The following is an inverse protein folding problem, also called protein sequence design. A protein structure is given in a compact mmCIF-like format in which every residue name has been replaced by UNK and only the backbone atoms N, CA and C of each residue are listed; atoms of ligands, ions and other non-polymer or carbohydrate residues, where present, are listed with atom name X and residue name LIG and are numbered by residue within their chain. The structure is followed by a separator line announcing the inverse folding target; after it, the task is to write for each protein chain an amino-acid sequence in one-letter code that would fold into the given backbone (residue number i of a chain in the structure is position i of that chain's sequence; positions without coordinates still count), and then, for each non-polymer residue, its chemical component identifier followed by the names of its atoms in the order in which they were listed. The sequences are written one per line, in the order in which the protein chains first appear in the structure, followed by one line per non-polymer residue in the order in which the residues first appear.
data_IF_137089464009
#
_entry.id   IF_137089464009
#
_cell.length_a   1.000
_cell.length_b   1.000
_cell.length_c   1.000
_cell.angle_alpha   90.00
_cell.angle_beta   90.00
_cell.angle_gamma   90.00
#
_symmetry.space_group_name_H-M   'P 1'
#
loop_
_entity.id
_entity.type
_entity.pdbx_description
1 polymer ?
#
# COMPACT_ATOMS: atom_id res chain seq x y z
N UNK A 1 -8.95 15.45 6.64
CA UNK A 1 -10.22 15.25 6.88
C UNK A 1 -11.70 16.61 6.50
N UNK A 2 -11.61 17.63 7.16
CA UNK A 2 -12.37 18.57 7.06
C UNK A 2 -13.15 19.01 5.91
N UNK A 3 -11.70 19.13 5.03
CA UNK A 3 -11.27 19.43 3.62
C UNK A 3 -11.92 18.22 2.47
N UNK A 4 -11.69 17.00 2.44
CA UNK A 4 -12.25 16.07 2.05
C UNK A 4 -13.74 16.02 2.45
N UNK A 5 -14.36 16.58 3.60
CA UNK A 5 -16.05 16.30 3.66
C UNK A 5 -16.41 17.33 2.99
N UNK A 6 -15.84 18.42 3.32
CA UNK A 6 -16.40 19.56 2.75
C UNK A 6 -16.84 19.44 1.10
N UNK A 7 -15.49 18.92 0.40
CA UNK A 7 -15.90 18.45 -1.18
C UNK A 7 -16.49 17.17 -1.83
N UNK A 8 -16.71 16.39 -0.56
CA UNK A 8 -17.67 15.05 -0.86
C UNK A 8 -19.21 16.10 -0.75
N UNK A 9 -19.65 16.74 -0.15
CA UNK A 9 -20.68 17.63 0.31
C UNK A 9 -21.56 18.20 -1.02
N UNK A 10 -20.53 18.76 -2.24
CA UNK A 10 -20.87 19.63 -3.46
C UNK A 10 -21.11 18.65 -4.24
N UNK A 11 -22.18 18.90 -4.59
CA UNK A 11 -23.17 18.00 -5.37
C UNK A 11 -23.16 18.46 -6.97
N UNK A 12 -22.89 19.41 -7.15
CA UNK A 12 -22.75 20.02 -8.70
C UNK A 12 -21.69 20.45 -9.46
N UNK A 13 -20.53 19.55 -9.07
CA UNK A 13 -19.28 19.78 -9.92
C UNK A 13 -18.32 21.22 -9.70
N UNK A 14 -18.92 21.92 -9.11
CA UNK A 14 -17.99 23.00 -8.88
C UNK A 14 -16.93 22.93 -7.83
N UNK A 15 -15.87 23.03 -8.23
CA UNK A 15 -14.91 23.06 -7.43
C UNK A 15 -14.35 23.95 -6.41
N UNK A 16 -14.39 23.57 -5.13
CA UNK A 16 -13.71 24.51 -4.15
C UNK A 16 -12.39 24.75 -4.30
N UNK A 17 -12.37 26.33 -4.16
CA UNK A 17 -10.86 26.86 -4.16
C UNK A 17 -9.66 25.34 -3.86
N UNK A 18 -8.13 25.96 -4.80
CA UNK A 18 -7.44 24.75 -3.82
C UNK A 18 -7.45 23.24 -3.99
N UNK A 19 -8.84 22.71 -4.39
CA UNK A 19 -8.70 21.35 -4.66
C UNK A 19 -7.36 20.46 -5.00
N UNK A 20 -7.11 20.53 -6.04
CA UNK A 20 -5.46 20.81 -6.57
C UNK A 20 -4.35 20.91 -5.72
N UNK A 21 -3.77 21.33 -4.54
CA UNK A 21 -3.11 21.66 -3.39
C UNK A 21 -3.33 20.51 -2.86
N UNK A 22 -4.55 19.22 -2.51
CA UNK A 22 -4.75 18.24 -2.01
C UNK A 22 -4.90 17.21 -3.15
N UNK A 23 -4.82 17.16 -4.03
CA UNK A 23 -4.30 15.85 -5.08
C UNK A 23 -5.92 15.77 -5.44
N UNK A 24 -7.09 16.36 -5.17
CA UNK A 24 -8.05 16.09 -5.63
C UNK A 24 -8.69 17.16 -6.98
N UNK A 25 -9.79 16.26 -7.50
CA UNK A 25 -10.19 16.81 -9.01
C UNK A 25 -9.31 16.68 -9.97
N UNK A 26 -8.57 15.70 -9.91
CA UNK A 26 -7.84 15.10 -11.04
C UNK A 26 -8.35 13.89 -11.62
N UNK A 27 -7.40 13.70 -13.00
CA UNK A 27 -8.12 12.68 -13.51
C UNK A 27 -8.38 11.10 -12.88
N UNK A 28 -6.78 11.18 -11.67
CA UNK A 28 -7.07 9.76 -10.94
C UNK A 28 -7.74 9.58 -9.45
N UNK A 29 -7.76 11.05 -8.68
CA UNK A 29 -8.73 11.03 -7.36
C UNK A 29 -9.60 12.46 -8.34
N UNK A 30 -10.84 11.90 -8.75
CA UNK A 30 -11.85 12.99 -8.67
C UNK A 30 -12.54 13.12 -8.14
N UNK A 31 -13.37 14.32 -7.82
CA UNK A 31 -14.28 14.74 -6.89
C UNK A 31 -15.44 14.03 -7.19
N UNK A 32 -16.24 13.53 -6.46
CA UNK A 32 -17.96 13.25 -6.55
C UNK A 32 -18.92 13.12 -4.95
N UNK A 33 -19.94 13.37 -4.88
CA UNK A 33 -20.39 13.35 -3.82
C UNK A 33 -20.62 12.23 -2.66
N UNK A 34 -20.62 11.86 -1.36
CA UNK A 34 -20.01 11.09 -0.97
C UNK A 34 -19.01 10.34 -0.59
N UNK A 35 -17.69 10.74 -1.39
CA UNK A 35 -16.39 10.49 -1.44
C UNK A 35 -15.77 10.28 -0.02
N UNK A 36 -15.90 10.99 0.91
CA UNK A 36 -15.47 11.17 2.51
C UNK A 36 -16.04 9.73 3.31
N UNK A 37 -17.75 9.51 3.37
CA UNK A 37 -18.26 8.62 3.27
C UNK A 37 -17.89 7.23 2.96
N UNK A 38 -17.33 6.81 1.41
CA UNK A 38 -17.31 5.77 1.00
C UNK A 38 -15.84 5.33 1.21
N UNK A 39 -14.80 6.71 1.11
CA UNK A 39 -13.91 6.37 1.23
C UNK A 39 -13.08 5.43 2.71
N UNK A 40 -14.08 6.20 3.62
CA UNK A 40 -14.06 6.49 5.47
C UNK A 40 -14.63 4.84 5.68
N UNK A 41 -15.90 4.15 5.30
CA UNK A 41 -16.07 2.82 4.87
C UNK A 41 -14.81 1.77 4.40
N UNK A 42 -14.38 2.17 3.36
CA UNK A 42 -12.95 1.63 2.76
C UNK A 42 -12.02 1.05 3.94
N UNK A 43 -11.51 2.40 5.08
CA UNK A 43 -11.02 2.49 5.74
C UNK A 43 -11.35 1.43 7.11
N UNK A 44 -12.90 1.52 7.24
CA UNK A 44 -13.43 1.29 8.38
C UNK A 44 -13.22 -0.75 8.43
N UNK A 45 -13.30 -0.90 6.88
CA UNK A 45 -12.77 -2.61 6.78
C UNK A 45 -11.93 -2.78 6.73
N UNK A 46 -10.35 -2.11 6.57
CA UNK A 46 -9.50 -2.12 6.96
C UNK A 46 -9.34 -2.51 8.37
N UNK A 47 -9.56 -1.69 9.38
CA UNK A 47 -9.39 -1.16 10.33
C UNK A 47 -10.18 -2.26 11.11
N UNK A 48 -11.28 -2.95 10.68
CA UNK A 48 -12.37 -4.29 11.35
C UNK A 48 -11.40 -5.27 11.19
N UNK A 49 -10.80 -5.93 10.38
CA UNK A 49 -9.88 -6.66 9.78
C UNK A 49 -8.78 -6.91 10.68
N UNK A 50 -8.25 -5.67 10.87
CA UNK A 50 -6.84 -5.20 12.06
C UNK A 50 -7.20 -5.71 13.52
N UNK A 51 -8.57 -5.26 13.86
CA UNK A 51 -9.51 -5.38 15.28
C UNK A 51 -9.57 -7.16 15.48
N UNK A 52 -9.91 -7.72 14.48
CA UNK A 52 -10.43 -9.29 14.35
C UNK A 52 -9.19 -10.20 14.70
N UNK A 53 -8.26 -9.75 13.96
CA UNK A 53 -6.54 -10.16 14.22
C UNK A 53 -5.90 -10.20 15.47
N UNK A 54 -6.21 -8.52 15.79
CA UNK A 54 -5.74 -8.08 17.33
C UNK A 54 -6.17 -8.54 18.68
N UNK A 55 -7.47 -8.59 18.52
CA UNK A 55 -8.38 -9.58 19.42
C UNK A 55 -8.19 -11.04 19.75
N UNK A 56 -7.34 -11.46 18.52
CA UNK A 56 -6.91 -12.85 18.61
C UNK A 56 -8.50 -13.75 18.19
N UNK A 57 -9.30 -12.96 17.34
CA UNK A 57 -10.81 -13.38 17.23
C UNK A 57 -10.22 -14.07 15.90
N UNK A 58 -9.31 -13.57 15.20
CA UNK A 58 -9.46 -14.24 13.63
C UNK A 58 -7.52 -14.10 13.39
N UNK A 59 -7.20 -15.08 12.92
CA UNK A 59 -5.83 -15.54 12.56
C UNK A 59 -5.30 -14.60 11.60
N UNK A 60 -6.46 -14.30 10.70
CA UNK A 60 -6.04 -13.75 9.14
C UNK A 60 -7.09 -12.93 8.99
N UNK A 61 -6.92 -11.24 8.56
CA UNK A 61 -8.15 -10.51 8.08
C UNK A 61 -7.68 -9.98 6.72
N UNK A 62 -9.23 -10.12 6.44
CA UNK A 62 -9.18 -9.69 4.80
C UNK A 62 -10.17 -8.44 4.54
N UNK A 63 -9.66 -7.51 3.77
CA UNK A 63 -10.21 -6.18 3.33
C UNK A 63 -10.50 -6.28 2.10
N UNK A 64 -11.19 -6.72 1.18
CA UNK A 64 -11.31 -6.74 -0.20
C UNK A 64 -11.64 -5.17 -1.16
N UNK A 65 -12.01 -4.35 0.50
CA UNK A 65 -11.97 -2.48 -0.69
C UNK A 65 -10.53 -1.72 0.26
N UNK A 66 -9.91 -2.10 0.78
CA UNK A 66 -8.48 -2.01 1.46
C UNK A 66 -7.75 -2.04 -0.03
N UNK A 67 -6.33 -1.37 0.58
CA UNK A 67 -5.07 -1.36 -0.21
C UNK A 67 -5.15 -1.02 -1.13
N UNK A 68 -6.38 0.04 -2.19
CA UNK A 68 -5.59 0.38 -3.22
C UNK A 68 -5.12 1.74 -3.04
N UNK A 69 -5.42 2.58 -1.54
CA UNK A 69 -4.80 3.68 -0.85
C UNK A 69 -3.41 4.16 -0.45
N UNK A 70 -2.69 2.87 -1.21
CA UNK A 70 -0.95 2.73 -0.58
C UNK A 70 -0.76 3.67 -1.22
N UNK A 71 -1.11 4.89 -1.80
CA UNK A 71 -0.45 5.78 -2.70
C UNK A 71 -1.31 7.18 -1.79
N UNK A 72 -1.96 7.33 -0.91
CA UNK A 72 -2.47 8.54 -0.21
C UNK A 72 -1.41 8.55 0.58
N UNK A 73 -0.76 10.70 0.57
CA UNK A 73 0.03 10.80 1.46
C UNK A 73 -0.54 11.30 2.76
N UNK A 74 0.00 11.36 3.65
CA UNK A 74 -0.80 12.65 4.61
C UNK A 74 -1.70 13.86 4.47
N UNK A 75 -1.70 14.09 3.46
CA UNK A 75 -1.87 15.39 2.89
C UNK A 75 -2.49 15.60 1.63
N UNK A 76 -2.01 14.31 1.42
CA UNK A 76 -2.31 14.58 -0.54
C UNK A 76 -3.28 12.90 -1.48
N UNK A 77 -4.16 13.69 -1.75
CA UNK A 77 -4.35 12.47 -2.22
C UNK A 77 -4.37 12.37 -3.78
N UNK A 78 -3.42 10.54 -4.03
CA UNK A 78 -2.81 10.15 -5.00
C UNK A 78 -3.07 8.55 -5.04
N UNK A 79 -3.09 8.48 -6.97
CA UNK A 79 -3.00 6.80 -7.36
C UNK A 79 -4.52 6.76 -6.63
N UNK A 80 -5.60 7.25 -7.45
CA UNK A 80 -7.14 6.86 -6.51
C UNK A 80 -7.12 7.02 -4.68
N UNK A 81 -5.82 7.06 -4.62
CA UNK A 81 -5.88 7.24 -2.92
C UNK A 81 -6.28 8.31 -2.63
N UNK A 82 -7.65 8.42 -1.22
CA UNK A 82 -7.96 9.44 -0.29
C UNK A 82 -7.33 9.56 0.49
N UNK A 83 -8.03 8.73 1.84
CA UNK A 83 -7.31 8.23 2.81
C UNK A 83 -6.49 6.49 2.82
N UNK A 84 -5.29 6.67 3.51
CA UNK A 84 -4.11 5.63 3.24
C UNK A 84 -4.99 4.72 4.25
N UNK A 85 -5.64 3.80 4.41
CA UNK A 85 -6.24 2.51 5.20
C UNK A 85 -4.88 1.72 5.80
N UNK A 86 -4.06 1.84 4.78
CA UNK A 86 -3.49 0.97 5.40
C UNK A 86 -2.41 1.15 6.19
N UNK A 87 -1.90 3.06 6.16
CA UNK A 87 -1.33 3.52 7.24
C UNK A 87 -2.09 3.62 8.80
N UNK A 88 -3.10 3.88 8.21
CA UNK A 88 -4.22 4.39 9.37
C UNK A 88 -4.45 3.08 10.48
N UNK A 89 -4.43 1.84 10.16
CA UNK A 89 -4.59 0.19 10.21
C UNK A 89 -3.22 0.15 11.23
N UNK A 90 -2.33 0.19 10.54
CA UNK A 90 -1.23 -0.16 11.31
C UNK A 90 -0.70 0.95 12.25
N UNK A 91 -1.04 2.03 12.28
CA UNK A 91 -0.84 2.93 13.07
C UNK A 91 -1.52 2.57 14.56
N UNK A 92 -2.66 1.92 14.29
CA UNK A 92 -3.77 1.00 15.32
C UNK A 92 -3.10 0.09 15.66
N UNK A 93 -2.03 -0.65 15.03
CA UNK A 93 -1.61 -1.96 15.60
C UNK A 93 -0.41 -1.17 16.50
N UNK A 94 0.57 -0.64 16.42
CA UNK A 94 1.92 0.26 16.60
C UNK A 94 0.80 0.84 17.88
N UNK A 95 0.11 1.33 17.93
CA UNK A 95 -0.85 2.35 19.51
C UNK A 95 -0.97 1.28 20.24
N UNK A 96 -1.33 -0.45 20.05
CA UNK A 96 -1.17 -1.58 20.60
C UNK A 96 0.04 -2.12 21.37
N UNK A 97 1.09 -1.95 21.08
CA UNK A 97 2.51 -1.76 20.99
C UNK A 97 2.70 -2.87 19.98
N UNK A 98 2.45 -3.16 18.48
CA UNK A 98 3.01 -4.20 18.11
C UNK A 98 3.83 -4.11 16.87
N UNK A 99 4.59 -4.44 16.51
CA UNK A 99 5.92 -4.60 15.42
C UNK A 99 5.49 -5.03 13.99
N UNK A 100 5.65 -4.41 12.97
CA UNK A 100 5.19 -4.72 11.89
C UNK A 100 5.58 -4.92 10.52
N UNK A 101 5.64 -6.06 10.03
CA UNK A 101 6.19 -5.68 8.39
C UNK A 101 4.88 -5.91 7.32
N UNK A 102 5.24 -4.34 6.75
CA UNK A 102 4.38 -4.41 5.50
C UNK A 102 4.47 -4.80 4.06
N UNK A 103 4.17 -5.76 3.47
CA UNK A 103 4.71 -5.88 2.35
C UNK A 103 3.17 -6.00 1.28
N UNK A 104 4.00 -4.94 0.21
CA UNK A 104 2.96 -4.49 -0.79
C UNK A 104 3.95 -5.47 -2.54
N UNK A 105 2.69 -6.24 -2.55
CA UNK A 105 2.71 -6.78 -3.98
C UNK A 105 2.49 -6.27 -4.81
N UNK A 106 1.68 -5.07 -4.96
CA UNK A 106 1.05 -4.06 -6.23
C UNK A 106 2.47 -4.05 -7.36
N UNK A 107 1.85 -3.67 -8.46
CA UNK A 107 2.89 -3.48 -9.19
C UNK A 107 3.05 -2.37 -9.28
N UNK A 108 2.83 -0.69 -8.77
CA UNK A 108 2.96 0.30 -8.48
C UNK A 108 3.79 0.25 -6.99
N UNK A 109 4.92 0.96 -6.69
CA UNK A 109 5.06 1.42 -5.61
C UNK A 109 4.20 2.14 -4.51
N UNK A 110 4.21 1.36 -3.61
CA UNK A 110 3.38 2.02 -2.56
C UNK A 110 4.07 3.33 -1.48
N UNK A 111 4.05 4.08 -2.16
CA UNK A 111 4.97 5.26 -2.01
C UNK A 111 4.31 6.04 -0.83
N UNK A 112 2.98 6.17 -0.93
CA UNK A 112 2.28 6.76 1.06
C UNK A 112 2.46 6.19 1.95
N UNK A 113 2.22 4.37 1.93
CA UNK A 113 2.97 3.66 3.12
C UNK A 113 4.42 3.70 3.28
N UNK A 114 5.50 4.09 2.48
CA UNK A 114 6.41 3.89 2.83
C UNK A 114 7.30 5.56 3.16
N UNK A 115 6.26 6.52 3.10
CA UNK A 115 6.39 7.97 3.70
C UNK A 115 5.89 8.41 5.12
N UNK A 116 4.74 7.25 5.43
CA UNK A 116 4.04 7.22 6.42
C UNK A 116 5.00 6.44 7.74
N UNK A 117 5.60 6.10 7.24
CA UNK A 117 7.24 5.27 8.06
C UNK A 117 8.26 5.36 7.77
N UNK A 118 8.68 6.45 6.80
CA UNK A 118 10.03 6.57 6.07
C UNK A 118 11.13 6.95 7.75
N UNK A 119 10.90 7.51 8.51
CA UNK A 119 11.69 7.65 9.71
C UNK A 119 11.20 6.89 10.93
N UNK A 120 10.49 5.77 11.20
CA UNK A 120 10.39 4.96 11.87
C UNK A 120 10.71 3.44 11.75
N UNK A 121 11.29 3.20 12.81
CA UNK A 121 11.77 1.61 12.92
C UNK A 121 10.38 0.39 13.21
N UNK A 122 9.28 1.28 13.55
CA UNK A 122 8.25 0.19 14.38
C UNK A 122 7.54 -0.69 12.94
N UNK A 123 7.77 -0.30 11.50
CA UNK A 123 7.69 -0.80 10.23
C UNK A 123 8.46 -0.84 9.54
N UNK A 124 8.68 -2.49 9.27
CA UNK A 124 9.81 -2.79 8.04
C UNK A 124 8.81 -2.64 6.84
N UNK A 125 8.71 -1.35 6.01
CA UNK A 125 8.21 -1.58 4.60
C UNK A 125 8.99 -2.15 3.85
N UNK A 126 8.27 -3.34 2.53
CA UNK A 126 8.58 -3.47 1.86
C UNK A 126 7.90 -3.54 0.57
N UNK A 127 8.02 -3.04 -0.64
CA UNK A 127 7.36 -3.40 -2.04
C UNK A 127 8.33 -3.57 -2.94
N UNK A 128 7.77 -4.70 -3.69
CA UNK A 128 8.12 -5.01 -5.09
C UNK A 128 7.38 -4.75 -6.35
N UNK A 129 8.11 -3.84 -6.75
CA UNK A 129 6.98 -2.81 -7.85
C UNK A 129 7.81 -2.94 -8.98
N UNK A 130 7.20 -2.46 -10.47
CA UNK A 130 7.78 -1.87 -11.40
C UNK A 130 8.22 -1.15 -11.19
N UNK A 131 9.94 -0.60 -11.80
CA UNK A 131 10.29 0.24 -11.36
C UNK A 131 9.94 1.92 -11.60
N UNK A 132 9.91 2.70 -10.60
CA UNK A 132 9.25 4.37 -10.74
C UNK A 132 10.10 5.23 -12.09
N UNK A 133 11.40 4.45 -13.32
CA UNK A 133 11.49 4.65 -14.54
C UNK A 133 10.16 4.49 -15.57
N UNK A 134 9.71 3.75 -15.38
CA UNK A 134 8.42 3.34 -16.45
C UNK A 134 7.65 3.07 -15.78
N UNK A 135 6.84 3.64 -14.24
CA UNK A 135 5.57 3.14 -13.66
C UNK A 135 5.15 4.13 -12.63
N UNK A 136 4.14 4.69 -12.69
CA UNK A 136 3.71 5.50 -11.76
C UNK A 136 3.58 5.19 -10.30
N UNK A 137 4.52 5.60 -9.26
CA UNK A 137 4.68 7.27 -9.07
C UNK A 137 5.67 7.59 -9.52
N UNK A 138 6.69 7.09 -9.66
CA UNK A 138 8.35 7.34 -9.75
C UNK A 138 9.29 7.61 -9.16
N UNK A 139 8.90 6.40 -7.83
CA UNK A 139 9.42 6.93 -6.61
C UNK A 139 9.77 4.97 -6.68
N UNK A 140 9.99 4.91 -5.48
CA UNK A 140 10.56 3.32 -5.08
C UNK A 140 12.19 2.73 -5.32
N UNK A 141 13.32 3.93 -5.68
CA UNK A 141 14.76 3.39 -6.35
C UNK A 141 14.97 2.55 -4.67
N UNK A 142 16.16 1.58 -5.61
CA UNK A 142 16.84 1.04 -3.94
C UNK A 142 17.48 1.99 -2.89
N UNK A 143 17.78 2.93 -3.42
CA UNK A 143 18.55 4.13 -2.45
C UNK A 143 17.23 4.27 -1.81
N UNK A 144 16.37 4.60 -1.94
CA UNK A 144 15.41 4.99 -0.84
C UNK A 144 14.78 3.82 0.45
N UNK A 145 15.88 4.07 1.71
CA UNK A 145 16.40 3.19 2.43
C UNK A 145 15.60 3.33 3.69
N UNK A 146 15.26 4.62 3.78
CA UNK A 146 14.47 5.29 5.60
C UNK A 146 15.13 6.19 5.64
N UNK A 147 15.20 6.90 6.50
CA UNK A 147 15.63 8.22 7.28
C UNK A 147 15.77 8.12 9.20
N UNK A 148 16.78 8.68 9.71
CA UNK A 148 16.33 9.07 11.02
C UNK A 148 16.76 7.33 11.80
N UNK A 149 15.68 6.73 12.78
CA UNK A 149 15.36 6.09 13.16
C UNK A 149 14.82 4.49 12.25
N UNK A 150 13.92 5.13 11.14
CA UNK A 150 13.69 4.01 9.82
C UNK A 150 14.82 3.92 9.53
N UNK A 151 15.99 4.19 9.01
CA UNK A 151 16.96 4.15 7.92
C UNK A 151 17.38 2.39 8.07
N UNK A 152 17.17 1.58 7.01
CA UNK A 152 17.09 0.49 6.42
C UNK A 152 15.73 -0.19 7.22
N UNK A 153 14.67 0.32 7.06
CA UNK A 153 13.27 -0.17 7.49
C UNK A 153 12.31 -0.14 6.47
N UNK A 154 13.35 0.87 4.85
CA UNK A 154 12.36 1.12 3.80
C UNK A 154 13.13 0.16 3.10
N UNK A 155 12.59 -0.97 2.27
CA UNK A 155 13.09 -1.59 1.20
C UNK A 155 12.37 -1.62 -0.23
N UNK A 156 13.00 -1.25 -1.34
CA UNK A 156 12.14 -1.58 -2.26
C UNK A 156 13.40 -2.37 -3.66
N UNK A 157 12.20 -3.00 -4.00
CA UNK A 157 12.65 -3.72 -4.98
C UNK A 157 12.11 -3.69 -6.94
N UNK A 158 12.43 -2.46 -7.09
CA UNK A 158 12.08 -2.23 -8.14
C UNK A 158 12.23 -3.36 -9.63
N UNK A 159 11.07 -3.76 -10.49
CA UNK A 159 11.78 -4.54 -11.35
C UNK A 159 11.52 -4.11 -12.57
N UNK A 160 12.09 -4.55 -13.78
CA UNK A 160 11.78 -4.22 -15.26
C UNK A 160 10.64 -4.72 -15.44
N UNK A 161 10.21 -3.42 -16.63
CA UNK A 161 8.70 -3.94 -17.12
C UNK A 161 8.89 -5.62 -17.60
N UNK A 162 7.63 -5.95 -18.32
CA UNK A 162 7.73 -7.27 -18.29
C UNK A 162 8.63 -8.66 -17.51
N UNK A 163 9.15 -8.40 -16.09
CA UNK A 163 9.56 -9.43 -15.60
C UNK A 163 8.32 -10.32 -15.32
N UNK A 164 8.64 -12.40 -15.49
CA UNK A 164 7.61 -12.86 -15.21
C UNK A 164 7.99 -13.84 -13.97
N UNK A 165 7.01 -14.89 -13.94
CA UNK A 165 6.94 -15.44 -12.47
C UNK A 165 8.54 -15.97 -12.11
N UNK A 166 9.13 -16.16 -13.08
CA UNK A 166 10.68 -16.41 -12.19
C UNK A 166 11.53 -15.69 -11.33
N UNK A 167 11.35 -14.51 -12.36
CA UNK A 167 12.67 -13.24 -11.57
C UNK A 167 11.55 -12.71 -10.53
N UNK A 168 10.32 -12.84 -10.67
CA UNK A 168 9.63 -12.11 -9.75
C UNK A 168 10.13 -12.80 -8.32
N UNK A 169 9.72 -13.97 -9.00
CA UNK A 169 9.44 -15.25 -7.23
C UNK A 169 10.98 -14.98 -6.65
N UNK A 170 11.92 -14.91 -7.96
CA UNK A 170 13.19 -15.40 -7.11
C UNK A 170 13.46 -14.03 -6.22
N UNK A 171 13.52 -12.85 -6.87
CA UNK A 171 13.17 -11.00 -5.88
C UNK A 171 12.76 -11.36 -4.63
N UNK A 172 11.40 -12.05 -4.63
CA UNK A 172 10.76 -12.25 -3.53
C UNK A 172 11.27 -13.09 -2.60
N UNK A 173 11.55 -14.59 -2.99
CA UNK A 173 12.27 -15.45 -2.07
C UNK A 173 13.77 -14.92 -1.14
N UNK A 174 14.58 -14.26 -2.01
CA UNK A 174 15.92 -13.96 -1.72
C UNK A 174 15.85 -12.31 -1.06
N UNK A 175 15.07 -11.43 -1.36
CA UNK A 175 14.66 -10.18 -0.60
C UNK A 175 13.62 -10.22 0.59
N UNK A 176 12.60 -10.68 0.31
CA UNK A 176 11.02 -10.46 1.37
C UNK A 176 11.47 -11.42 2.67
N UNK A 177 11.69 -12.59 1.95
CA UNK A 177 11.61 -13.77 3.16
C UNK A 177 12.40 -13.85 4.06
N UNK A 178 13.90 -13.36 3.70
CA UNK A 178 14.91 -12.98 5.05
C UNK A 178 15.06 -11.92 5.34
N UNK A 179 14.65 -11.03 5.10
CA UNK A 179 14.20 -9.86 5.92
C UNK A 179 13.16 -9.44 6.75
N UNK A 180 11.64 -10.58 6.31
CA UNK A 180 10.37 -10.82 7.33
C UNK A 180 11.30 -11.47 8.71
N UNK A 181 11.99 -12.83 8.42
CA UNK A 181 12.69 -13.44 9.24
C UNK A 181 13.51 -13.16 10.54
N UNK A 182 13.95 -11.67 9.94
CA UNK A 182 15.07 -11.22 10.76
C UNK A 182 14.65 -10.07 11.76
N UNK A 183 13.61 -9.86 10.78
CA UNK A 183 12.95 -8.13 11.33
C UNK A 183 12.11 -9.06 12.40
N UNK A 184 11.40 -10.19 12.34
CA UNK A 184 10.53 -11.11 13.72
C UNK A 184 9.28 -10.00 14.28
N UNK A 185 8.36 -9.75 12.82
CA UNK A 185 7.43 -8.91 13.04
C UNK A 185 6.23 -9.51 14.27
N UNK A 186 5.32 -8.84 14.68
CA UNK A 186 3.96 -9.58 15.23
C UNK A 186 3.04 -9.45 14.75
N UNK A 187 3.01 -8.90 13.40
CA UNK A 187 1.99 -9.25 12.19
C UNK A 187 2.69 -8.61 10.55
N UNK A 188 2.00 -9.16 10.10
CA UNK A 188 2.35 -9.26 9.11
C UNK A 188 0.95 -8.99 8.15
N UNK A 189 0.99 -7.41 7.73
CA UNK A 189 0.42 -6.86 6.86
C UNK A 189 0.77 -6.52 5.58
N UNK A 190 -0.38 -7.15 4.47
CA UNK A 190 0.16 -7.30 2.90
C UNK A 190 -1.31 -6.89 2.34
N UNK A 191 -0.76 -5.90 0.67
CA UNK A 191 -1.00 -5.00 -0.01
C UNK A 191 -0.80 -6.16 -1.22
N UNK A 192 -2.17 -6.74 -1.48
CA UNK A 192 -1.74 -7.62 -3.17
C UNK A 192 -3.26 -7.50 -3.90
N UNK A 193 -2.48 -5.89 -4.35
CA UNK A 193 -2.69 -5.53 -5.61
C UNK A 193 -2.35 -6.62 -6.91
N UNK A 194 -3.49 -6.78 -7.40
CA UNK A 194 -3.22 -7.58 -9.30
C UNK A 194 -2.87 -6.97 -10.03
N UNK A 195 -2.77 -6.12 -10.17
CA UNK A 195 -2.27 -5.25 -11.04
C UNK A 195 -1.08 -5.61 -11.93
N UNK A 196 0.01 -6.67 -11.61
CA UNK A 196 0.60 -7.31 -11.35
C UNK A 196 0.54 -8.66 -12.62
N UNK A 197 -0.70 -8.35 -12.58
CA UNK A 197 -0.72 -9.63 -14.07
C UNK A 197 -1.05 -9.37 -14.94
N UNK A 198 -0.28 -10.27 -16.08
CA UNK A 198 -0.19 -9.85 -17.35
C UNK A 198 -1.43 -9.47 -18.56
N UNK A 199 -2.76 -9.50 -17.95
CA UNK A 199 -3.59 -8.48 -18.74
C UNK A 199 -4.14 -7.45 -17.78
N UNK A 200 -3.18 -6.80 -17.23
CA UNK A 200 -3.46 -5.68 -16.69
C UNK A 200 -3.33 -4.54 -17.23
N UNK A 201 -4.19 -3.30 -17.84
CA UNK A 201 -3.65 -2.54 -18.95
C UNK A 201 -3.17 -1.38 -18.48
N UNK A 202 -2.66 -1.27 -16.89
CA UNK A 202 -2.19 0.11 -16.79
C UNK A 202 -0.83 -0.26 -16.37
N UNK A 203 -0.31 -1.74 -16.27
CA UNK A 203 1.31 -1.80 -15.94
C UNK A 203 1.74 -2.51 -17.02
N UNK A 204 3.26 -2.92 -16.68
CA UNK A 204 3.74 -4.07 -17.68
C UNK A 204 4.73 -5.69 -16.76
N UNK A 205 4.47 -5.38 -15.81
CA UNK A 205 4.45 -6.71 -15.02
C UNK A 205 4.17 -7.95 -15.34
N UNK A 206 4.14 -9.22 -15.80
CA UNK A 206 3.41 -10.20 -16.19
C UNK A 206 3.69 -11.34 -15.98
N UNK A 207 3.26 -11.50 -14.32
CA UNK A 207 2.86 -12.91 -13.62
C UNK A 207 1.69 -13.45 -14.47
N UNK A 208 1.70 -14.70 -14.28
CA UNK A 208 0.33 -15.23 -14.81
C UNK A 208 -0.35 -15.51 -13.57
N UNK A 209 -1.59 -16.00 -13.86
CA UNK A 209 -2.67 -16.58 -12.80
C UNK A 209 -1.69 -17.05 -11.80
N UNK A 210 -1.20 -18.47 -12.31
CA UNK A 210 -0.40 -19.24 -11.30
C UNK A 210 0.70 -18.56 -10.65
N UNK A 211 1.55 -17.71 -11.28
CA UNK A 211 2.26 -16.81 -10.56
C UNK A 211 2.06 -15.88 -9.41
N UNK A 212 0.96 -15.20 -9.55
CA UNK A 212 -0.08 -14.21 -8.70
C UNK A 212 -0.71 -14.95 -7.56
N UNK A 213 -1.24 -16.25 -7.82
CA UNK A 213 -1.87 -17.45 -6.81
C UNK A 213 -0.52 -17.88 -6.05
N UNK A 214 0.89 -17.80 -6.00
CA UNK A 214 1.67 -18.42 -5.56
C UNK A 214 2.44 -16.95 -4.80
N UNK A 215 2.49 -15.95 -5.60
CA UNK A 215 3.12 -14.56 -4.73
C UNK A 215 2.10 -14.54 -3.29
N UNK A 216 0.71 -14.61 -3.57
CA UNK A 216 -0.04 -14.91 -2.09
C UNK A 216 0.35 -15.85 -1.24
N UNK A 217 -0.11 -17.22 -2.12
CA UNK A 217 0.32 -18.18 -0.81
C UNK A 217 1.79 -17.77 -0.22
N UNK A 218 2.98 -17.62 -0.55
CA UNK A 218 4.14 -17.08 0.19
C UNK A 218 3.99 -16.02 0.53
N UNK A 219 3.29 -14.77 0.60
CA UNK A 219 2.90 -13.44 1.73
C UNK A 219 2.43 -14.45 3.09
N UNK A 220 1.14 -15.12 2.70
CA UNK A 220 0.71 -16.19 3.98
C UNK A 220 1.33 -17.08 4.70
N UNK A 221 2.24 -17.81 3.89
CA UNK A 221 3.29 -19.11 4.67
C UNK A 221 4.75 -17.84 5.23
N UNK A 222 4.81 -16.67 5.44
CA UNK A 222 6.16 -16.16 5.91
C UNK A 222 5.36 -15.72 7.06
N UNK A 223 6.31 -17.04 8.22
CA UNK A 223 6.55 -17.11 9.31
C UNK A 223 7.33 -16.92 9.98
#
# INVERSE_FOLDING_TARGET
LDYVFNVSAVSDGSLLPNTSKFGLGTSDNPIWTGMYDTTALCVGTTLTASELVMSGKADIGFAPAGGVHHHAMRRYASGFGIFNDAVIAMNAMINAGLRIAYVDIDCHHGDGVQAGYYDSDQVLTISIHESGQWLFPGTGHVQEIGEYDGLGYSVNIPLAPYTQDPEWHAAFDEVITPLIKAFKPDVLFTQLGIDTHFQDPLTHISLTTQGFNLAVKKAGQIR
#
